data_IF_427973554519
#
_entry.id   IF_427973554519
#
_cell.length_a   1.000
_cell.length_b   1.000
_cell.length_c   1.000
_cell.angle_alpha   90.00
_cell.angle_beta   90.00
_cell.angle_gamma   90.00
#
_symmetry.space_group_name_H-M   'P 1'
#
loop_
_entity.id
_entity.type
_entity.pdbx_description
1 polymer ?
#
# COMPACT_ATOMS: atom_id res chain seq x y z
N UNK A 1 -12.71 4.63 5.40
CA UNK A 1 -11.82 3.14 6.16
C UNK A 1 -10.31 3.77 5.94
N UNK A 2 -9.63 4.55 7.35
CA UNK A 2 -9.00 5.08 7.10
C UNK A 2 -7.63 4.22 8.29
N UNK A 3 -6.61 4.40 7.72
CA UNK A 3 -5.41 3.28 9.26
C UNK A 3 -3.69 4.03 9.02
N UNK A 4 -3.38 4.24 9.75
CA UNK A 4 -1.62 4.19 9.35
C UNK A 4 -1.00 2.29 10.19
N UNK A 5 0.12 2.20 9.54
CA UNK A 5 0.93 1.50 9.49
C UNK A 5 2.13 1.76 9.53
N UNK A 6 2.64 0.85 11.14
CA UNK A 6 4.28 1.18 11.39
C UNK A 6 4.97 0.57 10.94
N UNK A 7 5.27 0.35 9.62
CA UNK A 7 6.42 -0.45 8.74
C UNK A 7 7.05 0.45 7.60
N UNK A 8 8.13 0.31 7.55
CA UNK A 8 8.73 0.73 6.50
C UNK A 8 8.54 0.45 4.87
N UNK A 9 8.13 1.19 3.72
CA UNK A 9 7.90 1.04 2.43
C UNK A 9 8.91 0.36 1.82
N UNK A 10 8.48 -0.80 1.25
CA UNK A 10 9.38 -1.59 -0.18
C UNK A 10 9.16 -1.51 -1.26
N UNK A 11 10.53 -0.83 -2.10
CA UNK A 11 10.02 -0.75 -3.17
C UNK A 11 10.01 -2.37 -4.03
N UNK A 12 8.95 -1.47 -5.17
CA UNK A 12 9.04 -3.10 -5.98
C UNK A 12 10.12 -3.73 -6.78
N UNK A 13 11.17 -2.59 -6.44
CA UNK A 13 12.65 -3.41 -7.55
C UNK A 13 13.28 -4.74 -6.54
N UNK A 14 12.58 -4.39 -4.88
CA UNK A 14 12.70 -5.47 -4.14
C UNK A 14 12.30 -6.62 -3.93
N UNK A 15 10.86 -6.69 -4.67
CA UNK A 15 9.74 -8.07 -4.27
C UNK A 15 10.27 -8.80 -5.10
N UNK A 16 10.40 -9.20 -5.99
CA UNK A 16 10.58 -10.03 -7.26
C UNK A 16 12.06 -10.65 -7.43
N UNK A 17 12.09 -11.66 -7.90
CA UNK A 17 13.35 -12.25 -8.58
C UNK A 17 12.94 -12.98 -9.82
N UNK A 18 13.25 -11.96 -10.95
CA UNK A 18 12.60 -12.44 -12.20
C UNK A 18 11.40 -11.95 -12.25
N UNK A 19 9.96 -12.59 -13.04
CA UNK A 19 8.80 -12.07 -13.17
C UNK A 19 8.09 -13.16 -12.46
N UNK A 20 8.52 -14.21 -11.95
CA UNK A 20 7.25 -15.42 -11.30
C UNK A 20 7.52 -15.09 -9.73
N UNK A 21 9.04 -15.12 -9.34
CA UNK A 21 9.25 -15.47 -7.93
C UNK A 21 9.26 -14.12 -7.03
N UNK A 22 8.62 -14.39 -5.70
CA UNK A 22 8.91 -13.54 -4.79
C UNK A 22 10.34 -13.66 -3.94
N UNK A 23 11.15 -12.29 -3.62
CA UNK A 23 11.97 -12.42 -3.41
C UNK A 23 11.08 -12.83 -1.32
N UNK A 24 12.17 -13.41 -0.94
CA UNK A 24 12.17 -13.46 0.74
C UNK A 24 11.61 -12.04 1.56
N UNK A 25 12.24 -10.98 1.10
CA UNK A 25 12.05 -9.76 1.11
C UNK A 25 10.34 -9.38 0.92
N UNK A 26 9.84 -9.74 0.53
CA UNK A 26 8.52 -9.39 -0.08
C UNK A 26 7.64 -10.43 0.19
N UNK A 27 7.63 -11.63 0.31
CA UNK A 27 6.99 -12.26 1.53
C UNK A 27 7.03 -12.30 2.82
N UNK A 28 8.36 -11.61 3.57
CA UNK A 28 8.67 -11.10 4.79
C UNK A 28 7.45 -9.49 4.57
N UNK A 29 7.32 -8.95 3.91
CA UNK A 29 6.80 -7.56 4.04
C UNK A 29 5.59 -8.10 3.90
N UNK A 30 4.98 -8.63 2.86
CA UNK A 30 3.33 -8.91 2.27
C UNK A 30 2.68 -10.03 3.97
N UNK A 31 3.56 -10.72 4.53
CA UNK A 31 2.92 -11.03 5.36
C UNK A 31 2.79 -10.04 7.08
N UNK A 32 3.67 -9.84 6.72
CA UNK A 32 3.93 -8.38 7.86
C UNK A 32 2.32 -7.43 7.78
N UNK A 33 2.53 -7.25 6.46
CA UNK A 33 1.12 -5.96 6.36
C UNK A 33 0.07 -6.65 6.17
N UNK A 34 -0.19 -7.73 6.10
CA UNK A 34 -1.65 -8.53 6.36
C UNK A 34 -1.64 -8.91 7.58
N UNK A 35 -1.05 -9.23 8.64
CA UNK A 35 -1.26 -9.17 10.07
C UNK A 35 -1.44 -7.68 10.46
N UNK A 36 -1.03 -6.60 9.99
CA UNK A 36 -1.14 -5.53 10.57
C UNK A 36 -2.46 -4.83 10.17
N UNK A 37 -2.57 -5.22 8.92
CA UNK A 37 -4.15 -4.52 8.43
C UNK A 37 -5.23 -5.04 9.01
N UNK A 38 -6.32 -3.95 8.86
CA UNK A 38 -7.14 -4.16 10.39
C UNK A 38 -7.91 -5.15 9.22
N UNK A 39 -9.06 -5.77 10.19
CA UNK A 39 -9.89 -6.74 9.60
C UNK A 39 -11.28 -6.21 9.58
N UNK A 40 -11.73 -5.59 8.41
CA UNK A 40 -12.93 -4.27 8.52
C UNK A 40 -13.64 -5.22 7.66
N UNK A 41 -15.06 -5.10 7.50
CA UNK A 41 -15.95 -5.64 6.89
C UNK A 41 -16.11 -4.56 5.63
N UNK A 42 -15.56 -5.09 4.44
CA UNK A 42 -15.22 -3.99 3.39
C UNK A 42 -16.33 -4.38 2.35
N UNK A 43 -17.16 -3.06 1.96
CA UNK A 43 -18.25 -3.31 1.10
C UNK A 43 -18.45 -2.55 0.17
N UNK A 44 -17.48 -1.62 -0.05
CA UNK A 44 -17.16 -0.79 -1.49
C UNK A 44 -16.17 -1.42 -2.56
N UNK A 45 -17.47 -1.79 -3.39
CA UNK A 45 -16.99 -2.72 -4.22
C UNK A 45 -16.62 -2.11 -5.98
N UNK A 46 -17.05 -1.08 -6.31
CA UNK A 46 -17.57 -0.93 -7.71
C UNK A 46 -16.84 0.21 -8.11
N UNK A 47 -17.01 1.71 -7.32
CA UNK A 47 -15.90 2.60 -7.25
C UNK A 47 -15.27 3.36 -6.17
N UNK A 48 -13.63 3.15 -6.20
CA UNK A 48 -13.31 3.65 -4.75
C UNK A 48 -12.62 4.20 -5.20
N UNK A 49 -11.83 5.07 -3.98
CA UNK A 49 -10.61 6.14 -4.27
C UNK A 49 -9.66 5.40 -2.84
N UNK A 50 -8.49 5.78 -3.35
CA UNK A 50 -7.89 5.64 -2.36
C UNK A 50 -6.37 6.29 -2.36
N UNK A 51 -6.10 6.99 -1.16
CA UNK A 51 -5.64 7.58 -1.07
C UNK A 51 -4.19 6.83 0.49
N UNK A 52 -2.75 7.05 -0.51
CA UNK A 52 -1.75 6.25 0.38
C UNK A 52 -0.75 6.95 0.83
N UNK A 53 -0.05 7.75 1.62
CA UNK A 53 0.79 8.11 2.11
C UNK A 53 2.41 7.56 2.69
N UNK A 54 3.47 7.76 2.12
CA UNK A 54 4.39 6.71 2.35
C UNK A 54 6.11 7.68 3.44
N UNK A 55 6.06 7.09 4.68
CA UNK A 55 6.96 8.01 5.61
C UNK A 55 7.98 6.97 5.06
N UNK A 56 9.48 8.08 4.19
CA UNK A 56 10.74 7.54 3.99
C UNK A 56 11.85 7.88 4.82
N UNK A 57 12.16 7.54 5.59
CA UNK A 57 13.61 7.58 6.07
C UNK A 57 14.73 8.52 5.09
N UNK A 58 14.75 8.22 4.11
CA UNK A 58 15.28 9.06 3.12
C UNK A 58 15.08 9.33 2.00
N UNK A 59 15.42 10.86 1.44
CA UNK A 59 14.39 11.79 0.36
C UNK A 59 15.15 11.00 -1.65
N UNK A 60 15.81 10.35 -1.23
CA UNK A 60 16.81 9.50 -2.71
C UNK A 60 15.28 8.28 -3.07
N UNK A 61 14.31 8.11 -2.14
CA UNK A 61 13.22 6.81 -2.48
C UNK A 61 12.48 7.30 -3.33
N UNK A 62 12.10 6.83 -4.79
CA UNK A 62 10.75 7.53 -5.81
C UNK A 62 9.44 7.52 -4.87
N UNK A 63 8.37 7.96 -4.93
CA UNK A 63 7.09 8.09 -4.43
C UNK A 63 6.81 6.69 -4.93
N UNK A 64 6.58 6.20 -6.26
CA UNK A 64 6.25 5.11 -7.04
C UNK A 64 6.29 3.88 -7.09
N UNK A 65 7.69 3.76 -6.49
CA UNK A 65 8.50 2.32 -6.06
C UNK A 65 7.51 1.57 -4.58
N UNK A 66 7.00 2.32 -3.88
CA UNK A 66 5.95 1.14 -2.99
C UNK A 66 4.80 1.04 -3.31
N UNK A 67 4.30 1.95 -4.61
CA UNK A 67 2.79 1.82 -4.63
C UNK A 67 2.39 0.52 -5.07
N UNK A 68 2.74 -0.08 -5.97
CA UNK A 68 2.48 -1.33 -6.66
C UNK A 68 2.19 -2.42 -5.53
N UNK A 69 3.27 -3.12 -5.09
CA UNK A 69 3.08 -3.51 -3.72
C UNK A 69 1.98 -3.21 -2.68
N UNK A 70 2.21 -2.15 -2.58
CA UNK A 70 1.07 -2.04 -1.40
C UNK A 70 -0.43 -2.02 -2.01
N UNK A 71 -0.49 -1.81 -3.51
CA UNK A 71 -1.70 -1.96 -3.97
C UNK A 71 -2.64 -3.03 -3.98
N UNK A 72 -1.06 -4.06 -4.62
CA UNK A 72 -1.42 -5.63 -4.67
C UNK A 72 -1.69 -6.23 -2.97
N UNK A 73 -0.64 -5.94 -2.14
CA UNK A 73 -1.01 -6.55 -1.06
C UNK A 73 -2.89 -5.55 -0.58
N UNK A 74 -3.35 -4.22 -0.59
CA UNK A 74 -4.77 -4.18 0.12
C UNK A 74 -5.73 -4.86 -0.99
N UNK A 75 -5.30 -5.44 -2.02
CA UNK A 75 -6.52 -6.08 -2.77
C UNK A 75 -6.27 -7.28 -2.39
N UNK A 76 -5.74 -7.72 -2.20
CA UNK A 76 -5.41 -9.23 -1.36
C UNK A 76 -5.86 -9.39 -0.42
N UNK A 77 -5.85 -8.33 0.92
CA UNK A 77 -6.44 -8.36 2.18
C UNK A 77 -8.36 -7.89 2.17
N UNK A 78 -8.59 -7.15 0.86
CA UNK A 78 -9.71 -6.68 1.25
C UNK A 78 -10.80 -6.85 0.06
N UNK A 79 -10.34 -7.44 -1.34
CA UNK A 79 -10.71 -8.29 -2.07
C UNK A 79 -11.48 -7.59 -3.34
N UNK A 80 -10.76 -5.97 -3.14
CA UNK A 80 -11.52 -5.43 -4.51
C UNK A 80 -10.31 -5.36 -5.50
N UNK A 81 -10.94 -5.08 -6.32
CA UNK A 81 -9.86 -5.06 -7.99
C UNK A 81 -9.59 -3.81 -8.29
N UNK A 82 -8.15 -3.78 -9.07
CA UNK A 82 -7.41 -2.73 -9.50
C UNK A 82 -8.37 -1.56 -10.36
N UNK A 83 -9.24 -2.51 -11.27
CA UNK A 83 -10.31 -1.37 -11.95
C UNK A 83 -11.60 -0.69 -11.25
N UNK A 84 -11.35 -1.14 -9.96
CA UNK A 84 -12.47 -0.57 -9.09
C UNK A 84 -11.99 0.64 -8.16
N UNK A 85 -10.33 0.93 -8.91
CA UNK A 85 -9.87 1.96 -8.00
C UNK A 85 -10.01 3.34 -9.33
N UNK A 86 -11.13 4.16 -9.54
CA UNK A 86 -10.97 5.68 -9.84
C UNK A 86 -10.02 6.61 -9.18
N UNK A 87 -9.87 6.85 -8.40
CA UNK A 87 -8.86 8.31 -7.77
C UNK A 87 -7.69 7.32 -7.02
N UNK A 88 -6.57 8.41 -7.42
CA UNK A 88 -5.66 7.45 -6.20
C UNK A 88 -4.88 8.66 -5.99
N UNK A 89 -4.14 8.86 -4.44
CA UNK A 89 -3.60 10.00 -4.31
C UNK A 89 -2.11 9.52 -3.25
N UNK A 90 -1.58 9.66 -4.02
CA UNK A 90 0.30 9.23 -2.88
C UNK A 90 0.90 10.48 -2.92
N UNK A 91 1.39 10.08 -1.57
CA UNK A 91 2.34 11.29 -1.12
C UNK A 91 3.30 10.62 -0.27
N UNK A 92 4.80 11.34 -0.49
CA UNK A 92 5.79 11.20 -0.10
C UNK A 92 5.85 11.93 1.09
N UNK A 93 6.48 11.49 2.61
CA UNK A 93 6.59 12.52 3.58
C UNK A 93 8.40 11.42 3.92
N UNK A 94 8.80 13.02 4.65
CA UNK A 94 10.36 12.84 4.96
C UNK A 94 10.21 12.16 6.49
N UNK A 95 10.80 11.12 7.30
CA UNK A 95 10.26 10.56 8.42
C UNK A 95 12.20 10.66 9.00
N UNK A 96 12.09 10.12 10.60
CA UNK A 96 13.67 9.67 11.05
C UNK A 96 13.39 8.34 10.71
N UNK A 97 14.52 7.62 10.50
CA UNK A 97 15.02 6.76 10.80
C UNK A 97 14.17 5.77 11.62
N UNK A 98 13.49 4.60 11.25
CA UNK A 98 12.42 3.90 12.40
C UNK A 98 11.38 4.66 12.73
N UNK A 99 11.03 5.88 12.00
CA UNK A 99 9.82 6.29 12.17
C UNK A 99 8.69 6.10 10.94
N UNK A 100 9.88 5.21 9.59
CA UNK A 100 8.93 5.00 8.60
C UNK A 100 7.25 4.44 8.94
N UNK A 101 6.31 4.96 7.87
CA UNK A 101 5.29 4.26 7.95
C UNK A 101 4.37 4.34 6.65
N UNK A 102 3.20 3.40 6.33
CA UNK A 102 2.49 3.57 5.21
C UNK A 102 1.00 4.08 5.95
N UNK A 103 0.68 4.92 5.30
CA UNK A 103 -0.83 5.86 5.99
C UNK A 103 -1.94 5.34 4.79
N UNK A 104 -3.36 4.65 4.78
CA UNK A 104 -3.69 4.39 3.95
C UNK A 104 -5.18 4.81 4.02
N UNK A 105 -5.82 5.65 3.19
CA UNK A 105 -7.32 5.48 3.25
C UNK A 105 -8.32 4.89 2.26
N UNK A 106 -8.79 4.25 2.26
CA UNK A 106 -9.91 4.08 1.05
C UNK A 106 -11.83 4.16 1.66
N UNK A 107 -11.80 5.06 0.40
CA UNK A 107 -13.08 5.58 0.67
C UNK A 107 -14.06 5.27 -0.86
N UNK A 108 -15.16 5.14 -0.72
CA UNK A 108 -15.91 5.46 -1.70
C UNK A 108 -16.16 6.10 -2.94
N UNK A 109 -15.68 6.33 -4.09
CA UNK A 109 -15.55 7.27 -4.82
C UNK A 109 -17.29 7.92 -5.80
N UNK A 110 -17.36 8.65 -4.81
CA UNK A 110 -19.03 9.26 -5.16
C UNK A 110 -18.98 10.25 -6.36
N UNK A 111 -19.51 9.65 -7.17
CA UNK A 111 -19.41 10.67 -8.98
C UNK A 111 -20.58 11.29 -9.26
N UNK A 112 -20.71 11.81 -9.97
CA UNK A 112 -22.15 12.43 -10.51
C UNK A 112 -21.87 12.86 -11.82
#
# INVERSE_FOLDING_TARGET
MQFKLDVKPLSVNKCWQGRRYKTKAYKQYEKAMLMLLPNIDYTYKDKIGVSIEFGFSNSTSDIDNPLKPVLDILQKKYGFNDRSIYELNVKKTLTKKKEEFIKVSIYEHSRI
#
